data_IF_245922199071
#
_entry.id   IF_245922199071
#
_cell.length_a   1.000
_cell.length_b   1.000
_cell.length_c   1.000
_cell.angle_alpha   90.00
_cell.angle_beta   90.00
_cell.angle_gamma   90.00
#
_symmetry.space_group_name_H-M   'P 1'
#
loop_
_entity.id
_entity.type
_entity.pdbx_description
1 polymer ?
#
# COMPACT_ATOMS: atom_id res chain seq x y z
N UNK A 1 -2.33 20.39 -25.11
CA UNK A 1 -2.48 18.93 -24.79
C UNK A 1 -4.18 18.17 -26.16
N UNK A 2 -3.86 17.45 -26.14
CA UNK A 2 -4.82 16.62 -26.95
C UNK A 2 -6.00 15.48 -26.03
N UNK A 3 -7.23 16.20 -25.76
CA UNK A 3 -7.80 15.68 -24.89
C UNK A 3 -8.13 13.76 -25.67
N UNK A 4 -7.71 12.56 -25.54
CA UNK A 4 -7.75 11.40 -26.06
C UNK A 4 -9.29 11.29 -25.99
N UNK A 5 -10.17 10.35 -26.95
CA UNK A 5 -11.25 9.95 -26.64
C UNK A 5 -10.81 8.66 -25.77
N UNK A 6 -12.25 8.53 -25.24
CA UNK A 6 -12.36 7.59 -23.87
C UNK A 6 -13.96 6.91 -23.44
N UNK A 7 -13.55 5.77 -22.55
CA UNK A 7 -14.50 5.51 -22.29
C UNK A 7 -14.64 6.19 -20.71
N UNK A 8 -15.89 6.25 -20.49
CA UNK A 8 -16.31 7.44 -19.04
C UNK A 8 -17.70 6.46 -18.33
N UNK A 9 -17.39 6.06 -17.23
CA UNK A 9 -18.80 5.43 -17.19
C UNK A 9 -19.18 4.38 -17.63
N UNK A 10 -18.71 3.52 -18.69
CA UNK A 10 -19.19 2.58 -19.67
C UNK A 10 -19.50 3.42 -20.89
N UNK A 11 -19.68 4.87 -21.53
CA UNK A 11 -19.99 5.27 -22.48
C UNK A 11 -18.96 5.41 -23.43
N UNK A 12 -18.40 5.52 -24.46
CA UNK A 12 -17.59 5.93 -25.37
C UNK A 12 -18.38 7.33 -25.31
N UNK A 13 -16.61 8.13 -25.20
CA UNK A 13 -16.86 9.51 -25.82
C UNK A 13 -15.83 9.73 -26.63
N UNK A 14 -16.09 9.64 -27.85
CA UNK A 14 -15.51 10.10 -29.33
C UNK A 14 -15.01 11.51 -29.21
N UNK A 15 -14.38 11.97 -29.30
CA UNK A 15 -13.44 13.19 -29.52
C UNK A 15 -14.22 13.99 -28.30
N UNK A 16 -13.81 14.18 -26.92
CA UNK A 16 -14.44 15.24 -26.09
C UNK A 16 -14.18 16.61 -26.60
N UNK A 17 -13.48 17.35 -27.80
CA UNK A 17 -13.91 18.41 -28.24
C UNK A 17 -14.93 18.65 -28.82
N UNK A 18 -15.89 17.63 -28.99
CA UNK A 18 -17.09 17.76 -29.97
C UNK A 18 -17.92 17.97 -29.27
N UNK A 19 -18.00 17.80 -27.75
CA UNK A 19 -18.70 17.67 -26.42
C UNK A 19 -18.18 19.47 -25.98
N UNK A 20 -17.37 20.50 -26.41
CA UNK A 20 -17.12 21.86 -25.91
C UNK A 20 -16.28 21.40 -24.66
N UNK A 21 -15.24 20.41 -24.43
CA UNK A 21 -14.36 19.93 -23.65
C UNK A 21 -12.56 20.68 -24.06
N UNK A 22 -12.63 21.77 -23.63
CA UNK A 22 -11.52 22.81 -23.79
C UNK A 22 -10.67 22.22 -22.97
N UNK A 23 -9.13 22.28 -23.14
CA UNK A 23 -8.29 22.23 -22.58
C UNK A 23 -7.92 23.69 -22.01
N UNK A 24 -8.03 23.27 -20.50
CA UNK A 24 -7.51 24.77 -19.72
C UNK A 24 -8.92 25.90 -19.57
N UNK A 25 -10.15 25.33 -19.56
CA UNK A 25 -11.21 25.75 -19.45
C UNK A 25 -11.65 25.11 -17.79
N UNK A 26 -12.02 26.24 -17.22
CA UNK A 26 -12.59 25.73 -15.96
C UNK A 26 -14.17 25.43 -15.62
N UNK A 27 -14.89 25.25 -17.04
CA UNK A 27 -16.19 25.29 -16.92
C UNK A 27 -16.54 24.75 -18.52
N UNK A 28 -17.36 23.74 -18.32
CA UNK A 28 -17.83 23.17 -20.27
C UNK A 28 -19.27 22.33 -19.81
N UNK A 29 -19.80 21.33 -21.27
CA UNK A 29 -20.52 21.13 -20.91
C UNK A 29 -20.27 19.68 -20.31
N UNK A 30 -21.28 19.07 -20.07
CA UNK A 30 -21.22 17.80 -19.56
C UNK A 30 -21.10 16.82 -20.99
N UNK A 31 -20.19 15.73 -21.03
CA UNK A 31 -20.42 14.85 -21.80
C UNK A 31 -20.94 13.81 -21.68
N UNK A 32 -21.63 13.51 -20.28
CA UNK A 32 -22.55 12.08 -19.63
C UNK A 32 -23.98 12.29 -20.26
N UNK A 33 -24.84 13.91 -19.68
CA UNK A 33 -26.13 14.21 -19.92
C UNK A 33 -26.51 15.63 -20.87
N UNK A 34 -25.41 16.02 -21.49
CA UNK A 34 -25.75 17.45 -22.27
C UNK A 34 -26.44 16.54 -23.54
N UNK A 35 -26.39 15.67 -24.51
CA UNK A 35 -27.03 14.93 -25.43
C UNK A 35 -28.29 14.57 -25.16
N UNK A 36 -28.73 14.08 -23.57
CA UNK A 36 -29.56 13.73 -23.38
C UNK A 36 -31.04 14.45 -22.94
N UNK A 37 -30.70 15.98 -23.24
CA UNK A 37 -31.28 17.33 -22.52
C UNK A 37 -32.07 17.38 -23.82
N UNK A 38 -33.41 18.74 -23.81
CA UNK A 38 -34.18 19.48 -24.31
C UNK A 38 -32.64 20.23 -25.51
N UNK A 39 -33.11 20.23 -26.70
CA UNK A 39 -31.87 20.77 -27.97
C UNK A 39 -31.63 21.87 -26.90
N UNK A 40 -32.23 23.22 -26.76
CA UNK A 40 -32.55 24.41 -26.28
C UNK A 40 -30.82 24.45 -24.68
N UNK A 41 -31.19 23.25 -24.12
CA UNK A 41 -29.97 23.05 -22.77
C UNK A 41 -28.80 22.49 -23.08
N UNK A 42 -29.01 21.70 -24.20
CA UNK A 42 -27.49 20.69 -24.88
C UNK A 42 -26.45 21.18 -24.52
N UNK A 43 -26.20 22.85 -24.98
CA UNK A 43 -25.21 23.93 -24.95
C UNK A 43 -24.74 24.42 -23.98
N UNK A 44 -25.67 23.82 -22.66
CA UNK A 44 -25.31 24.64 -20.86
C UNK A 44 -24.07 24.66 -20.54
N UNK A 45 -23.29 25.26 -19.92
CA UNK A 45 -22.25 24.89 -19.38
C UNK A 45 -22.97 24.12 -17.74
N UNK A 46 -22.66 23.19 -17.61
CA UNK A 46 -22.91 22.87 -16.32
C UNK A 46 -21.93 22.06 -15.32
N UNK A 47 -20.98 21.59 -16.19
CA UNK A 47 -19.82 20.91 -15.64
C UNK A 47 -18.37 21.99 -15.34
N UNK A 48 -17.70 21.63 -14.03
CA UNK A 48 -16.84 22.23 -13.50
C UNK A 48 -15.48 21.21 -13.59
N UNK A 49 -14.32 22.00 -14.20
CA UNK A 49 -12.95 21.06 -14.47
C UNK A 49 -11.88 21.88 -13.69
N UNK A 50 -11.48 20.36 -13.21
CA UNK A 50 -10.46 19.88 -12.10
C UNK A 50 -8.93 19.40 -13.31
N UNK A 51 -8.33 20.27 -14.12
CA UNK A 51 -7.10 19.72 -15.35
C UNK A 51 -6.01 18.92 -14.10
N UNK A 52 -6.05 19.49 -13.20
CA UNK A 52 -4.50 18.97 -12.68
C UNK A 52 -4.76 17.97 -12.02
N UNK A 53 -6.13 17.25 -11.03
CA UNK A 53 -6.80 16.11 -10.97
C UNK A 53 -7.08 14.90 -12.21
N UNK A 54 -7.85 15.58 -13.00
CA UNK A 54 -7.93 15.11 -14.18
C UNK A 54 -9.79 15.08 -14.33
N UNK A 55 -10.29 15.60 -13.46
CA UNK A 55 -11.54 15.30 -13.09
C UNK A 55 -12.43 16.73 -13.49
N UNK A 56 -13.27 16.08 -14.12
CA UNK A 56 -15.06 17.20 -14.45
C UNK A 56 -16.08 16.47 -13.44
N UNK A 57 -16.89 17.47 -13.15
CA UNK A 57 -17.92 17.09 -12.17
C UNK A 57 -18.93 18.23 -12.86
N UNK A 58 -20.18 17.74 -13.03
CA UNK A 58 -21.60 17.80 -13.65
C UNK A 58 -22.41 18.39 -12.22
N UNK A 59 -23.05 20.08 -12.38
CA UNK A 59 -23.94 20.10 -11.46
C UNK A 59 -25.21 19.51 -11.69
N UNK A 60 -25.61 19.62 -13.17
CA UNK A 60 -27.14 19.19 -13.63
C UNK A 60 -27.41 17.70 -13.16
N UNK A 61 -26.19 16.15 -13.25
CA UNK A 61 -26.17 15.04 -12.98
C UNK A 61 -25.63 14.71 -12.28
N UNK A 62 -24.96 15.59 -11.14
CA UNK A 62 -24.49 15.33 -10.28
C UNK A 62 -23.02 13.96 -9.95
N UNK A 63 -22.63 13.74 -11.35
CA UNK A 63 -21.37 12.80 -11.75
C UNK A 63 -20.29 13.47 -12.06
N UNK A 64 -19.16 12.64 -12.24
CA UNK A 64 -18.02 13.33 -11.78
C UNK A 64 -17.40 11.85 -13.40
N UNK A 65 -16.40 12.37 -14.03
CA UNK A 65 -15.77 11.75 -15.04
C UNK A 65 -14.30 12.22 -15.42
N UNK A 66 -13.64 11.62 -15.50
CA UNK A 66 -12.48 11.71 -16.19
C UNK A 66 -12.36 13.00 -17.36
N UNK A 67 -11.49 13.46 -17.64
CA UNK A 67 -10.87 14.36 -18.32
C UNK A 67 -9.59 14.06 -19.31
N UNK A 68 -8.69 13.19 -18.44
CA UNK A 68 -7.56 12.50 -18.88
C UNK A 68 -7.03 11.55 -18.02
N UNK A 69 -6.30 11.09 -18.68
CA UNK A 69 -5.22 9.99 -18.16
C UNK A 69 -4.11 10.41 -17.48
N UNK A 70 -3.94 10.10 -16.50
CA UNK A 70 -2.48 10.44 -15.59
C UNK A 70 -1.92 9.75 -16.18
N UNK A 71 -0.73 9.73 -16.92
CA UNK A 71 0.56 8.43 -17.19
C UNK A 71 0.95 8.58 -15.90
N UNK A 72 0.53 7.25 -15.61
CA UNK A 72 1.43 7.01 -14.14
C UNK A 72 3.27 6.88 -14.64
N UNK A 73 3.42 8.25 -14.16
CA UNK A 73 5.12 7.70 -14.22
C UNK A 73 5.38 6.44 -13.83
N UNK A 74 6.47 5.92 -14.77
CA UNK A 74 6.58 4.47 -14.20
C UNK A 74 7.60 4.39 -13.24
N UNK A 75 6.56 3.64 -12.38
CA UNK A 75 7.92 3.82 -10.74
C UNK A 75 9.20 2.85 -11.38
N UNK A 76 10.55 4.53 -11.64
CA UNK A 76 11.78 3.83 -11.56
C UNK A 76 12.19 2.83 -10.92
N UNK A 77 12.63 1.87 -11.13
CA UNK A 77 12.65 0.35 -10.92
C UNK A 77 13.78 0.59 -9.88
N UNK A 78 12.99 0.71 -8.27
CA UNK A 78 13.80 0.96 -6.98
C UNK A 78 14.93 0.12 -6.87
N UNK A 79 16.40 0.19 -6.94
CA UNK A 79 17.29 -1.02 -6.55
C UNK A 79 16.50 -0.62 -4.79
N UNK A 80 16.29 -1.91 -4.49
CA UNK A 80 16.41 -2.41 -2.67
C UNK A 80 17.62 -2.69 -3.01
N UNK A 81 18.02 -2.64 -1.16
CA UNK A 81 18.77 -2.82 -0.55
C UNK A 81 18.58 -4.32 0.27
N UNK A 82 19.27 -5.53 -0.07
CA UNK A 82 18.69 -6.56 0.64
C UNK A 82 19.43 -6.79 1.95
N UNK A 83 18.96 -7.28 3.35
CA UNK A 83 19.27 -6.98 4.54
C UNK A 83 20.28 -8.18 4.75
N UNK A 84 21.54 -7.65 5.21
CA UNK A 84 22.52 -9.05 5.39
C UNK A 84 22.02 -10.19 6.75
N UNK A 85 22.18 -11.25 6.45
CA UNK A 85 21.86 -12.42 7.47
C UNK A 85 21.93 -11.71 8.33
N UNK A 86 21.16 -11.15 9.39
CA UNK A 86 21.13 -11.35 11.08
C UNK A 86 20.91 -13.25 11.17
N UNK A 87 21.65 -13.59 11.87
CA UNK A 87 21.99 -14.64 12.55
C UNK A 87 20.00 -15.54 13.00
N UNK A 88 19.36 -15.98 11.66
CA UNK A 88 17.88 -16.47 12.23
C UNK A 88 18.03 -17.48 13.26
N UNK A 89 17.65 -17.45 14.69
CA UNK A 89 17.50 -18.36 15.54
C UNK A 89 18.27 -18.41 16.55
N UNK A 90 19.25 -17.37 16.60
CA UNK A 90 19.55 -16.83 18.09
C UNK A 90 18.32 -16.35 19.01
N UNK A 91 17.64 -16.89 19.17
CA UNK A 91 16.88 -16.53 20.64
C UNK A 91 16.91 -16.56 21.83
N UNK A 92 17.69 -15.23 23.05
CA UNK A 92 17.77 -15.27 24.14
C UNK A 92 16.75 -15.63 25.14
N UNK A 93 16.90 -16.50 26.31
CA UNK A 93 15.85 -16.92 26.94
C UNK A 93 15.16 -15.59 27.37
N UNK A 94 15.62 -14.90 27.72
CA UNK A 94 14.69 -13.39 28.59
C UNK A 94 13.97 -12.80 27.21
N UNK A 95 14.14 -13.16 26.47
CA UNK A 95 13.27 -12.89 25.25
C UNK A 95 12.08 -13.82 24.86
N UNK A 96 12.72 -15.23 24.99
CA UNK A 96 11.77 -15.97 25.01
C UNK A 96 10.69 -16.10 26.16
N UNK A 97 11.33 -16.08 27.33
CA UNK A 97 10.23 -15.98 28.31
C UNK A 97 9.38 -14.41 28.19
N UNK A 98 9.89 -13.09 28.05
CA UNK A 98 8.66 -12.31 27.68
C UNK A 98 7.63 -12.35 26.75
N UNK A 99 8.01 -13.23 25.69
CA UNK A 99 6.91 -14.15 24.70
C UNK A 99 5.87 -14.85 25.49
N UNK A 100 6.10 -15.57 26.34
CA UNK A 100 5.77 -16.41 26.89
C UNK A 100 5.14 -16.05 27.74
N UNK A 101 4.89 -14.64 28.47
CA UNK A 101 4.65 -14.05 29.21
C UNK A 101 3.14 -13.23 28.58
N UNK A 102 3.28 -13.32 26.78
CA UNK A 102 2.00 -13.20 26.41
C UNK A 102 1.29 -13.81 25.47
N UNK A 103 1.23 -15.30 25.89
CA UNK A 103 0.88 -16.86 25.67
C UNK A 103 1.36 -17.00 23.91
N UNK A 104 3.06 -16.38 23.64
CA UNK A 104 3.65 -16.70 22.51
C UNK A 104 5.03 -17.71 22.94
N UNK A 105 4.60 -18.84 22.43
CA UNK A 105 5.75 -19.62 22.14
C UNK A 105 7.13 -19.70 21.50
N UNK A 106 8.34 -20.23 22.26
CA UNK A 106 9.50 -20.48 21.27
C UNK A 106 9.18 -21.06 19.81
N UNK A 107 8.07 -22.23 19.47
CA UNK A 107 7.87 -23.17 18.88
C UNK A 107 7.62 -21.85 17.50
N UNK A 108 6.46 -20.54 17.92
CA UNK A 108 6.07 -20.00 17.29
C UNK A 108 7.14 -18.92 16.66
N UNK A 109 7.73 -18.51 17.29
CA UNK A 109 8.93 -17.19 17.01
C UNK A 109 10.14 -18.18 16.59
N UNK A 110 9.93 -19.14 16.27
CA UNK A 110 10.90 -20.18 15.34
C UNK A 110 10.18 -20.26 13.80
N UNK A 111 9.16 -20.55 13.60
CA UNK A 111 8.28 -20.45 12.66
C UNK A 111 7.79 -19.45 11.60
N UNK A 112 7.60 -18.32 12.59
CA UNK A 112 7.86 -17.17 11.93
C UNK A 112 9.07 -16.15 11.83
N UNK A 113 10.32 -17.13 12.18
CA UNK A 113 11.43 -16.52 11.93
C UNK A 113 11.86 -15.41 12.82
N UNK A 114 11.72 -15.03 14.07
CA UNK A 114 12.05 -14.41 14.72
C UNK A 114 13.50 -14.91 15.29
N UNK A 115 13.94 -13.42 15.33
CA UNK A 115 15.72 -13.32 15.95
C UNK A 115 15.82 -12.11 16.87
N UNK A 116 17.03 -12.05 17.36
CA UNK A 116 17.58 -11.01 18.20
C UNK A 116 18.85 -10.73 18.07
N UNK A 117 19.22 -9.66 18.24
CA UNK A 117 20.22 -8.75 18.17
C UNK A 117 20.89 -7.49 18.35
N UNK A 118 22.01 -7.06 18.39
CA UNK A 118 22.08 -5.32 18.61
C UNK A 118 22.07 -4.65 17.29
N UNK A 119 20.97 -3.97 17.10
CA UNK A 119 21.07 -2.58 16.38
C UNK A 119 21.22 -1.36 16.54
N UNK A 120 21.93 -0.63 15.66
CA UNK A 120 21.97 0.90 16.41
C UNK A 120 20.21 1.41 15.76
N UNK A 121 19.83 2.21 16.78
CA UNK A 121 18.91 2.35 17.17
C UNK A 121 18.89 4.54 16.81
N UNK A 122 18.35 5.25 15.68
CA UNK A 122 18.09 6.38 15.91
C UNK A 122 18.01 6.97 16.81
N UNK A 123 16.97 6.24 18.05
CA UNK A 123 16.08 6.99 18.81
C UNK A 123 17.19 7.39 20.19
N UNK A 124 17.71 6.06 20.25
CA UNK A 124 18.64 6.35 21.04
C UNK A 124 20.02 6.79 20.87
N UNK A 125 20.70 7.12 19.61
CA UNK A 125 21.93 7.23 19.48
C UNK A 125 23.00 6.28 19.82
N UNK A 126 22.59 5.17 19.67
CA UNK A 126 23.41 3.78 20.16
C UNK A 126 23.12 2.39 19.73
N UNK A 127 23.71 1.20 19.85
CA UNK A 127 23.28 0.12 19.56
C UNK A 127 22.13 -0.69 20.69
N UNK A 128 21.51 -0.93 20.39
CA UNK A 128 20.28 -1.99 21.49
C UNK A 128 19.98 -2.83 21.27
N UNK A 129 19.64 -3.81 22.24
CA UNK A 129 19.11 -5.18 21.85
C UNK A 129 18.10 -5.12 21.23
N UNK A 130 17.55 -5.92 20.48
CA UNK A 130 16.83 -5.92 19.54
C UNK A 130 15.52 -6.98 19.49
N UNK A 131 14.18 -7.46 19.18
CA UNK A 131 14.05 -8.31 18.70
C UNK A 131 13.66 -7.65 17.08
N UNK A 132 14.09 -8.57 15.91
CA UNK A 132 14.32 -8.79 14.87
C UNK A 132 12.89 -9.60 14.48
N UNK A 133 12.31 -8.61 13.53
CA UNK A 133 10.83 -9.58 12.85
C UNK A 133 11.28 -9.75 11.05
N UNK A 134 11.72 -10.79 11.00
CA UNK A 134 12.38 -10.79 9.32
C UNK A 134 11.51 -10.81 8.85
N UNK A 135 11.41 -10.31 7.56
CA UNK A 135 10.85 -10.41 6.18
C UNK A 135 11.02 -11.26 5.29
N UNK A 136 10.17 -12.68 4.97
CA UNK A 136 10.67 -12.78 3.48
C UNK A 136 9.68 -13.06 2.78
N UNK A 137 10.44 -13.19 1.39
CA UNK A 137 9.17 -13.59 0.00
C UNK A 137 9.89 -14.26 -0.61
N UNK A 138 9.39 -15.43 -0.79
CA UNK A 138 9.59 -16.51 -1.80
C UNK A 138 11.19 -16.97 -0.79
N UNK A 139 11.32 -17.34 0.22
CA UNK A 139 12.23 -18.13 0.75
C UNK A 139 13.55 -16.80 1.58
N UNK A 140 13.34 -15.58 0.40
CA UNK A 140 14.41 -15.01 0.28
C UNK A 140 14.34 -13.70 1.65
N UNK A 141 15.59 -13.02 2.37
CA UNK A 141 15.25 -12.41 3.42
C UNK A 141 14.72 -10.93 2.72
N UNK A 142 14.20 -10.25 2.65
CA UNK A 142 13.48 -9.14 2.36
C UNK A 142 13.44 -7.84 2.43
N UNK A 143 13.17 -7.63 4.02
CA UNK A 143 13.65 -6.76 4.94
C UNK A 143 13.88 -7.29 6.70
N UNK A 144 13.76 -6.42 7.39
CA UNK A 144 13.77 -6.52 8.86
C UNK A 144 13.50 -6.05 9.85
N UNK A 145 12.56 -5.72 10.36
CA UNK A 145 11.83 -4.42 11.91
C UNK A 145 12.61 -4.43 13.08
N UNK A 146 13.15 -3.69 13.51
CA UNK A 146 13.86 -3.70 14.45
C UNK A 146 12.93 -3.18 15.72
N UNK A 147 12.84 -4.05 16.95
CA UNK A 147 12.23 -3.50 18.00
C UNK A 147 13.27 -3.69 18.93
N UNK A 148 13.65 -2.34 19.72
CA UNK A 148 13.76 -2.36 21.39
C UNK A 148 13.11 -2.51 22.64
N UNK A 149 13.67 -2.39 23.59
CA UNK A 149 12.85 -2.65 24.87
C UNK A 149 12.15 -1.85 25.65
N UNK A 150 12.22 -0.14 24.64
CA UNK A 150 11.56 1.35 24.62
C UNK A 150 10.21 1.17 23.76
N UNK A 151 10.59 0.26 23.15
CA UNK A 151 9.24 0.18 21.77
C UNK A 151 9.44 1.29 20.68
N UNK A 152 10.90 1.37 20.42
CA UNK A 152 11.64 1.80 19.54
C UNK A 152 11.55 0.97 18.20
N UNK A 153 11.04 1.71 17.08
CA UNK A 153 11.18 0.70 15.80
C UNK A 153 12.08 1.59 14.65
N UNK A 154 12.46 0.72 14.19
CA UNK A 154 12.73 0.83 12.53
C UNK A 154 13.02 -0.39 11.56
N UNK A 155 12.90 0.48 10.37
CA UNK A 155 12.95 -0.42 9.03
C UNK A 155 14.25 -0.72 8.88
N UNK A 156 14.95 -1.96 8.49
CA UNK A 156 16.11 -2.22 7.40
C UNK A 156 15.91 -0.85 6.25
N UNK A 157 17.20 0.18 6.08
CA UNK A 157 17.43 0.86 5.61
C UNK A 157 17.70 0.91 3.98
N UNK A 158 16.97 1.02 3.07
CA UNK A 158 16.30 0.91 1.43
C UNK A 158 15.90 -0.57 1.27
N UNK A 159 15.51 -1.09 2.59
CA UNK A 159 15.00 -2.44 2.18
C UNK A 159 13.28 -2.44 1.09
N UNK A 160 13.33 -3.24 0.87
CA UNK A 160 11.33 -3.51 -0.08
C UNK A 160 10.54 -3.29 1.14
N UNK A 161 10.04 -2.67 1.21
CA UNK A 161 8.96 -2.87 2.07
C UNK A 161 7.50 -3.61 1.62
N UNK A 162 7.38 -5.14 2.26
CA UNK A 162 6.64 -6.05 1.92
C UNK A 162 5.73 -6.19 2.86
N UNK A 163 4.50 -7.34 3.21
CA UNK A 163 3.92 -7.70 4.35
C UNK A 163 4.52 -8.52 4.80
N UNK A 164 4.62 -8.55 6.98
CA UNK A 164 5.33 -9.31 7.26
C UNK A 164 4.73 -11.24 6.97
N UNK A 165 5.36 -11.99 7.44
CA UNK A 165 4.70 -13.49 7.16
C UNK A 165 3.94 -14.01 5.85
N UNK A 166 3.86 -13.01 4.35
CA UNK A 166 3.45 -13.45 3.51
C UNK A 166 3.89 -14.17 2.76
N UNK A 167 4.69 -14.43 2.96
CA UNK A 167 4.69 -16.81 2.58
C UNK A 167 3.88 -17.56 2.60
N UNK A 168 3.56 -17.18 4.18
CA UNK A 168 2.87 -18.31 4.76
C UNK A 168 1.10 -17.81 4.40
N UNK A 169 1.06 -16.93 3.38
CA UNK A 169 -0.18 -16.81 2.79
C UNK A 169 -0.38 -17.80 1.42
N UNK A 170 0.89 -18.00 0.93
CA UNK A 170 0.95 -19.21 0.02
C UNK A 170 0.20 -19.65 -0.46
N UNK A 171 -0.31 -20.28 -1.26
CA UNK A 171 -1.33 -21.90 -0.99
C UNK A 171 -2.67 -21.96 -0.45
N UNK A 172 -2.72 -20.08 0.20
CA UNK A 172 -4.92 -19.54 0.77
C UNK A 172 -5.47 -19.42 -0.10
N UNK A 173 -6.85 -19.56 0.07
CA UNK A 173 -7.84 -18.60 -0.88
C UNK A 173 -8.10 -17.54 0.01
N UNK A 174 -7.86 -17.34 1.11
CA UNK A 174 -7.95 -16.10 2.58
C UNK A 174 -6.77 -15.72 2.64
N UNK A 175 -6.57 -14.64 3.37
CA UNK A 175 -5.17 -14.28 4.29
C UNK A 175 -5.85 -13.40 5.13
N UNK A 176 -5.49 -13.29 6.05
CA UNK A 176 -5.74 -12.52 7.59
C UNK A 176 -4.55 -10.79 7.59
N UNK A 177 -5.48 -9.51 7.82
CA UNK A 177 -4.82 -8.40 7.63
C UNK A 177 -4.69 -7.93 9.13
N UNK A 178 -3.40 -7.80 9.55
CA UNK A 178 -3.22 -7.31 11.16
C UNK A 178 -2.42 -5.91 10.85
N UNK A 179 -2.51 -5.19 11.59
CA UNK A 179 -1.70 -4.26 11.83
C UNK A 179 -0.54 -4.33 12.18
N UNK A 180 0.43 -5.24 12.80
CA UNK A 180 1.34 -5.53 13.68
C UNK A 180 2.09 -6.71 13.69
N UNK A 181 3.22 -7.10 13.68
CA UNK A 181 3.58 -8.48 13.39
C UNK A 181 3.47 -9.19 15.34
N UNK A 182 3.08 -8.71 16.34
CA UNK A 182 2.62 -9.49 17.65
C UNK A 182 1.28 -9.90 17.10
N UNK A 183 0.33 -9.00 16.45
CA UNK A 183 -0.79 -9.76 16.11
C UNK A 183 -0.66 -11.01 15.04
N UNK A 184 0.02 -11.14 14.71
CA UNK A 184 0.65 -11.85 13.31
C UNK A 184 1.09 -13.13 14.23
N UNK A 185 1.97 -13.06 15.09
CA UNK A 185 2.32 -14.41 16.23
C UNK A 185 1.29 -14.59 17.08
N UNK A 186 0.36 -13.76 17.68
CA UNK A 186 -0.79 -14.53 18.64
C UNK A 186 -1.89 -15.28 17.47
N UNK A 187 -1.79 -14.78 16.27
CA UNK A 187 -2.61 -15.74 15.29
C UNK A 187 -1.78 -16.99 15.35
N UNK A 188 -0.88 -17.05 14.82
CA UNK A 188 0.13 -18.51 14.46
C UNK A 188 -0.10 -19.39 15.55
N UNK A 189 0.19 -19.01 17.03
CA UNK A 189 0.08 -19.26 18.03
C UNK A 189 -1.51 -19.96 18.47
N UNK A 190 -2.54 -19.16 17.98
CA UNK A 190 -3.36 -20.19 18.02
C UNK A 190 -4.02 -20.59 16.25
N UNK A 191 -3.12 -21.19 15.52
CA UNK A 191 -3.29 -22.50 14.56
C UNK A 191 -3.14 -21.55 13.40
N UNK A 192 -4.07 -20.28 13.27
CA UNK A 192 -4.13 -19.61 12.19
C UNK A 192 -2.65 -18.90 11.28
N UNK A 193 -2.27 -19.43 10.15
CA UNK A 193 -0.97 -19.52 9.70
C UNK A 193 -0.92 -18.64 8.92
N UNK A 194 -1.97 -18.05 7.80
CA UNK A 194 -2.04 -17.32 7.12
C UNK A 194 -2.33 -15.66 6.83
N UNK A 195 -1.79 -15.57 8.56
CA UNK A 195 -2.12 -14.21 9.01
C UNK A 195 -0.67 -13.36 8.49
#
# INVERSE_FOLDING_TARGET
MQVEDKEINGFLIENFNQHGLEVGKTQGICPLCSIDRKPENQKAKCSSYDWERGIGTCHNCDKSYQLHTFKRKGKAEREYVVPERTTVGNLDNKIVEWFNTRGISEQTLKDVKVSVGQEFMPQTGKPENTIQFNYFVGGLLTNVKYRDGRKNFKLYKGAEKVFYNIDNTVGHDTCIIVEGEMDVLALHEAGITNA
#
